data_IF_795399321791
#
_entry.id   IF_795399321791
#
_cell.length_a   1.000
_cell.length_b   1.000
_cell.length_c   1.000
_cell.angle_alpha   90.00
_cell.angle_beta   90.00
_cell.angle_gamma   90.00
#
_symmetry.space_group_name_H-M   'P 1'
#
loop_
_entity.id
_entity.type
_entity.pdbx_description
1 polymer ?
#
# COMPACT_ATOMS: atom_id res chain seq x y z
N UNK A 1 -2.89 51.15 3.78
CA UNK A 1 -3.76 50.72 3.33
C UNK A 1 -3.75 49.28 2.27
N UNK A 2 -2.90 49.76 1.47
CA UNK A 2 -2.58 48.82 0.15
C UNK A 2 -0.91 48.02 0.73
N UNK A 3 -0.29 48.42 1.54
CA UNK A 3 1.01 47.75 1.79
C UNK A 3 0.22 46.94 2.78
N UNK A 4 -0.38 47.06 4.04
CA UNK A 4 -1.38 46.30 4.48
C UNK A 4 -1.74 45.09 4.21
N UNK A 5 -2.55 45.20 3.56
CA UNK A 5 -3.07 43.98 2.82
C UNK A 5 -2.28 43.26 1.77
N UNK A 6 -1.00 43.94 1.33
CA UNK A 6 0.11 42.88 1.06
C UNK A 6 0.70 42.23 1.78
N UNK A 7 1.33 42.43 2.56
CA UNK A 7 2.00 41.89 3.69
C UNK A 7 1.15 40.64 4.45
N UNK A 8 -0.10 40.63 4.46
CA UNK A 8 -1.32 39.52 4.95
C UNK A 8 -1.34 38.74 4.28
N UNK A 9 -1.71 38.92 2.80
CA UNK A 9 -1.46 37.97 1.60
C UNK A 9 -0.46 37.33 1.63
N UNK A 10 1.24 38.03 1.83
CA UNK A 10 2.18 37.85 1.82
C UNK A 10 2.46 36.33 3.06
N UNK A 11 2.12 36.91 4.26
CA UNK A 11 1.98 35.59 5.35
C UNK A 11 1.00 34.86 5.18
N UNK A 12 -0.39 34.94 4.36
CA UNK A 12 -0.90 34.06 4.34
C UNK A 12 -0.88 32.83 3.37
N UNK A 13 0.44 33.44 2.01
CA UNK A 13 0.70 32.37 1.13
C UNK A 13 1.98 31.84 1.87
N UNK A 14 2.77 32.08 2.59
CA UNK A 14 3.60 32.02 2.97
C UNK A 14 3.37 30.85 4.23
N UNK A 15 2.28 30.72 4.80
CA UNK A 15 1.29 29.63 5.39
C UNK A 15 1.04 28.53 4.46
N UNK A 16 0.26 28.98 3.77
CA UNK A 16 -0.36 28.05 3.06
C UNK A 16 0.70 26.73 2.35
N UNK A 17 1.70 27.58 2.08
CA UNK A 17 3.04 26.79 1.53
C UNK A 17 3.71 25.63 2.20
N UNK A 18 4.02 26.06 3.54
CA UNK A 18 4.14 25.22 4.33
C UNK A 18 3.24 24.26 4.72
N UNK A 19 1.95 24.80 4.89
CA UNK A 19 0.90 23.58 4.60
C UNK A 19 0.71 22.84 3.80
N UNK A 20 0.84 22.78 2.83
CA UNK A 20 1.06 22.37 1.24
C UNK A 20 2.47 21.27 1.80
N UNK A 21 3.24 21.67 1.73
CA UNK A 21 4.36 20.75 1.83
C UNK A 21 4.44 19.79 3.01
N UNK A 22 3.74 19.97 4.31
CA UNK A 22 3.42 19.28 5.43
C UNK A 22 2.62 18.46 4.58
N UNK A 23 1.31 18.67 3.78
CA UNK A 23 0.15 17.81 3.69
C UNK A 23 1.55 17.11 2.39
N UNK A 24 2.07 17.11 1.67
CA UNK A 24 2.64 16.74 0.63
C UNK A 24 3.45 15.40 1.38
N UNK A 25 3.94 15.66 2.72
CA UNK A 25 4.98 15.42 3.34
C UNK A 25 4.39 13.92 4.15
N UNK A 26 3.04 14.05 4.35
CA UNK A 26 2.02 13.39 4.75
C UNK A 26 1.53 12.18 4.25
N UNK A 27 1.11 12.79 2.79
CA UNK A 27 0.65 11.65 2.01
C UNK A 27 1.14 10.59 1.24
N UNK A 28 3.27 11.26 0.64
CA UNK A 28 4.08 10.51 0.62
C UNK A 28 4.01 9.44 1.93
N UNK A 29 4.50 9.38 2.93
CA UNK A 29 4.65 8.70 4.11
C UNK A 29 3.56 7.37 3.80
N UNK A 30 2.26 8.36 3.60
CA UNK A 30 1.17 7.41 3.24
C UNK A 30 1.34 6.30 2.48
N UNK A 31 1.54 6.81 0.95
CA UNK A 31 1.24 6.15 0.06
C UNK A 31 2.97 4.84 0.14
N UNK A 32 4.27 4.89 0.78
CA UNK A 32 4.63 4.10 1.10
C UNK A 32 4.46 3.34 2.24
N UNK A 33 3.49 3.69 3.06
CA UNK A 33 2.97 2.32 3.71
C UNK A 33 2.31 1.83 3.58
N UNK A 34 0.94 2.27 2.67
CA UNK A 34 0.33 1.80 1.22
C UNK A 34 0.67 0.57 0.59
N UNK A 35 1.92 0.98 -0.08
CA UNK A 35 2.84 -0.10 -0.70
C UNK A 35 3.37 -1.21 -0.10
N UNK A 36 4.16 -1.29 0.89
CA UNK A 36 4.62 -1.72 2.49
C UNK A 36 3.57 -3.00 2.02
N UNK A 37 2.40 -2.74 2.45
CA UNK A 37 1.39 -3.19 2.78
C UNK A 37 0.86 -4.10 2.11
N UNK A 38 0.42 -3.38 0.42
CA UNK A 38 0.09 -4.25 -0.47
C UNK A 38 1.13 -5.08 -0.98
N UNK A 39 2.34 -5.09 -0.79
CA UNK A 39 3.47 -6.16 -1.22
C UNK A 39 2.92 -7.26 -0.28
N UNK A 40 3.12 -7.05 1.13
CA UNK A 40 2.73 -7.76 2.01
C UNK A 40 1.43 -9.10 1.73
N UNK A 41 0.05 -7.91 1.49
CA UNK A 41 -1.10 -8.77 0.85
C UNK A 41 -0.85 -10.01 -0.19
N UNK A 42 -0.09 -9.07 -1.01
CA UNK A 42 0.79 -9.96 -2.32
C UNK A 42 1.19 -11.56 -1.50
N UNK A 43 2.35 -11.52 -1.12
CA UNK A 43 2.83 -12.06 -0.66
C UNK A 43 2.36 -13.55 0.36
N UNK A 44 1.33 -12.73 1.04
CA UNK A 44 0.43 -13.89 1.76
C UNK A 44 -0.94 -14.78 0.92
N UNK A 45 -1.39 -13.87 -0.06
CA UNK A 45 -1.95 -14.38 -0.91
C UNK A 45 -1.08 -15.58 -2.00
N UNK A 46 0.07 -15.31 -2.41
CA UNK A 46 1.20 -16.32 -2.85
C UNK A 46 0.87 -17.57 -2.07
N UNK A 47 1.35 -17.15 -1.16
CA UNK A 47 1.56 -17.86 0.16
C UNK A 47 0.22 -19.46 0.10
N UNK A 48 -0.83 -18.46 0.36
CA UNK A 48 -2.07 -19.35 0.44
C UNK A 48 -2.56 -19.99 -0.86
N UNK A 49 -2.13 -19.64 -1.84
CA UNK A 49 -2.32 -20.30 -3.38
C UNK A 49 -1.76 -21.62 -3.30
N UNK A 50 0.25 -21.61 -2.99
CA UNK A 50 1.33 -22.51 -2.88
C UNK A 50 0.70 -23.41 -2.03
N UNK A 51 -0.10 -22.83 -0.92
CA UNK A 51 -0.42 -24.19 0.10
C UNK A 51 -1.85 -24.96 -0.70
N UNK A 52 -2.77 -24.16 -0.83
CA UNK A 52 -3.70 -25.20 -1.44
C UNK A 52 -3.69 -25.33 -2.54
N UNK A 53 -2.30 -25.55 -3.32
CA UNK A 53 -1.91 -26.22 -4.87
C UNK A 53 -1.36 -28.13 -4.14
N UNK A 54 -0.27 -27.25 -3.07
CA UNK A 54 -0.46 -28.78 -2.15
C UNK A 54 -0.99 -29.31 -1.54
N UNK A 55 -2.30 -28.94 -1.13
CA UNK A 55 -3.26 -29.92 -0.34
C UNK A 55 -4.08 -30.81 -1.51
N UNK A 56 -4.02 -29.84 -3.03
CA UNK A 56 -4.73 -31.16 -3.76
C UNK A 56 -3.85 -31.59 -5.28
N UNK A 57 -2.41 -31.80 -4.82
CA UNK A 57 -1.69 -32.80 -5.47
C UNK A 57 -1.53 -33.84 -4.56
N UNK A 58 -1.86 -34.14 -3.20
CA UNK A 58 -1.10 -34.98 -2.81
C UNK A 58 -2.38 -36.31 -2.81
N UNK A 59 -3.92 -35.47 -2.91
CA UNK A 59 -4.80 -36.51 -2.90
C UNK A 59 -5.15 -37.02 -4.57
N UNK A 60 -4.80 -37.04 -4.97
CA UNK A 60 -4.31 -37.81 -6.64
C UNK A 60 -3.36 -38.85 -7.04
N UNK A 61 -2.61 -39.00 -6.33
CA UNK A 61 -1.41 -39.96 -6.03
C UNK A 61 -1.50 -41.73 -5.77
N UNK A 62 -2.52 -41.71 -4.70
CA UNK A 62 -2.66 -43.16 -3.64
C UNK A 62 -3.76 -43.67 -4.07
N UNK A 63 -4.21 -44.15 -5.61
CA UNK A 63 -4.69 -44.98 -6.11
C UNK A 63 -4.41 -46.11 -6.93
N UNK A 64 -3.58 -46.82 -6.51
CA UNK A 64 -2.94 -47.94 -7.23
C UNK A 64 -3.78 -48.55 -7.33
N UNK A 65 -4.01 -49.15 -9.01
CA UNK A 65 -5.32 -50.00 -9.38
C UNK A 65 -4.94 -51.34 -8.94
N UNK A 66 -6.42 -51.85 -8.44
CA UNK A 66 -6.39 -53.11 -7.79
C UNK A 66 -5.82 -54.08 -9.59
N UNK A 67 -5.13 -54.60 -9.04
CA UNK A 67 -4.62 -55.69 -10.33
C UNK A 67 -5.46 -56.98 -9.55
N UNK A 68 -6.01 -57.67 -10.82
CA UNK A 68 -6.96 -58.79 -10.69
C UNK A 68 -6.24 -60.11 -10.00
#
# INVERSE_FOLDING_TARGET
MNEDRLVKIETKIAFQENTIKDLNDTVYNQQKQIDTLSETLKQLIDRIRDSSIISTGETLKDEKPPHY
#
